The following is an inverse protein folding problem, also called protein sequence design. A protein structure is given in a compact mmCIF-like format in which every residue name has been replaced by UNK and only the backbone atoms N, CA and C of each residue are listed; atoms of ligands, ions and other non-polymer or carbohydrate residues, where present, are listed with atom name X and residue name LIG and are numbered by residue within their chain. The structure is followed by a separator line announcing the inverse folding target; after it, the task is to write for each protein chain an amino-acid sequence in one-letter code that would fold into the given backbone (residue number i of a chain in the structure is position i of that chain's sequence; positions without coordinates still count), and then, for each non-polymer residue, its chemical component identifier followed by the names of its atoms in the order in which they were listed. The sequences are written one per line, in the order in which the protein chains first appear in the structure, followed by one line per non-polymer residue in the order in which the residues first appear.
data_IF_006285195453
#
_entry.id   IF_006285195453
#
_cell.length_a   1.000
_cell.length_b   1.000
_cell.length_c   1.000
_cell.angle_alpha   90.00
_cell.angle_beta   90.00
_cell.angle_gamma   90.00
#
_symmetry.space_group_name_H-M   'P 1'
#
loop_
_entity.id
_entity.type
_entity.pdbx_description
1 polymer ?
#
# COMPACT_ATOMS: atom_id res chain seq x y z
N UNK A 1 -34.43 40.46 -24.11
CA UNK A 1 -33.26 40.30 -23.23
C UNK A 1 -34.34 38.89 -22.29
N UNK A 2 -34.03 37.92 -22.75
CA UNK A 2 -34.25 36.50 -22.03
C UNK A 2 -33.43 35.96 -20.44
N UNK A 3 -34.49 35.87 -19.63
CA UNK A 3 -33.93 35.50 -18.63
C UNK A 3 -33.39 34.13 -18.47
N UNK A 4 -31.79 34.05 -17.98
CA UNK A 4 -31.40 32.83 -18.21
C UNK A 4 -31.95 32.54 -16.88
N UNK A 5 -32.77 30.87 -16.73
CA UNK A 5 -32.76 30.41 -15.16
C UNK A 5 -31.17 29.82 -14.99
N UNK A 6 -31.26 30.68 -13.78
CA UNK A 6 -29.56 29.66 -13.10
C UNK A 6 -30.26 29.04 -12.28
N UNK A 7 -30.91 28.60 -12.02
CA UNK A 7 -31.68 28.33 -10.61
C UNK A 7 -31.66 26.74 -10.77
N UNK A 8 -30.88 25.84 -11.38
CA UNK A 8 -30.78 24.53 -11.61
C UNK A 8 -29.41 24.23 -11.57
N UNK A 9 -28.49 25.03 -11.59
CA UNK A 9 -27.14 24.68 -11.71
C UNK A 9 -26.67 25.10 -9.83
N UNK A 10 -27.52 26.01 -9.33
CA UNK A 10 -27.11 26.55 -7.80
C UNK A 10 -27.69 25.41 -6.86
N UNK A 11 -28.49 24.52 -7.46
CA UNK A 11 -29.23 23.85 -6.30
C UNK A 11 -28.16 22.38 -6.78
N UNK A 12 -27.82 22.39 -7.71
CA UNK A 12 -26.92 21.42 -8.14
C UNK A 12 -25.39 21.20 -7.30
N UNK A 13 -24.79 22.52 -7.05
CA UNK A 13 -23.41 22.61 -6.56
C UNK A 13 -23.92 22.43 -5.17
N UNK A 14 -24.71 22.73 -4.53
CA UNK A 14 -25.01 23.09 -2.76
C UNK A 14 -25.50 21.14 -2.47
N UNK A 15 -25.99 20.89 -3.40
CA UNK A 15 -26.14 19.15 -3.01
C UNK A 15 -24.89 18.42 -2.98
N UNK A 16 -23.86 18.70 -4.21
CA UNK A 16 -22.45 17.94 -4.39
C UNK A 16 -21.59 18.27 -2.74
N UNK A 17 -21.64 20.01 -2.40
CA UNK A 17 -21.25 20.35 -0.95
C UNK A 17 -21.67 19.48 0.08
N UNK A 18 -22.58 19.33 0.29
CA UNK A 18 -23.62 18.93 1.02
C UNK A 18 -22.92 17.01 1.24
N UNK A 19 -22.92 16.60 0.16
CA UNK A 19 -22.00 15.06 0.30
C UNK A 19 -20.53 15.27 0.34
N UNK A 20 -19.85 16.21 0.28
CA UNK A 20 -18.94 16.18 0.13
C UNK A 20 -18.36 16.36 2.22
N UNK A 21 -19.41 17.20 2.58
CA UNK A 21 -19.20 17.92 4.27
C UNK A 21 -19.71 16.60 4.61
N UNK A 22 -20.39 15.67 4.10
CA UNK A 22 -21.02 14.11 5.04
C UNK A 22 -19.67 12.86 4.77
N UNK A 23 -18.95 13.45 3.63
CA UNK A 23 -18.05 12.04 3.31
C UNK A 23 -16.83 12.59 4.35
N UNK A 24 -16.71 13.55 4.54
CA UNK A 24 -15.25 14.48 4.91
C UNK A 24 -15.38 14.33 6.39
N UNK A 25 -16.69 14.73 6.89
CA UNK A 25 -17.19 14.05 8.14
C UNK A 25 -16.74 12.77 9.10
N UNK A 26 -16.88 11.76 7.52
CA UNK A 26 -17.37 10.30 7.85
C UNK A 26 -15.85 10.01 7.94
N UNK A 27 -14.78 11.06 7.36
CA UNK A 27 -13.56 10.47 7.07
C UNK A 27 -12.79 10.70 8.37
N UNK A 28 -12.87 11.56 9.28
CA UNK A 28 -12.39 12.29 10.68
C UNK A 28 -12.66 11.43 11.83
N UNK A 29 -13.66 10.54 11.21
CA UNK A 29 -14.63 9.94 12.55
C UNK A 29 -14.04 8.10 12.46
N UNK A 30 -13.85 8.11 11.54
CA UNK A 30 -13.58 6.60 11.36
C UNK A 30 -12.03 5.64 11.07
N UNK A 31 -11.71 5.07 11.63
CA UNK A 31 -10.34 4.06 11.17
C UNK A 31 -10.18 3.64 10.01
N UNK A 32 -11.13 3.96 8.94
CA UNK A 32 -11.35 2.80 7.39
C UNK A 32 -10.99 3.89 6.90
N UNK A 33 -10.40 5.12 6.79
CA UNK A 33 -10.28 6.33 6.24
C UNK A 33 -10.05 6.18 4.52
N UNK A 34 -9.44 4.67 4.06
CA UNK A 34 -9.40 4.33 2.63
C UNK A 34 -10.34 4.34 1.87
N UNK A 35 -11.23 3.27 2.40
CA UNK A 35 -12.87 2.72 1.30
C UNK A 35 -13.53 4.01 1.05
N UNK A 36 -13.23 5.06 2.20
CA UNK A 36 -14.41 6.03 2.07
C UNK A 36 -13.83 7.66 1.33
N UNK A 37 -12.66 7.22 0.52
CA UNK A 37 -11.77 7.93 0.09
C UNK A 37 -11.58 7.99 -1.43
N UNK A 38 -11.89 6.69 -1.27
CA UNK A 38 -11.61 6.04 -2.58
C UNK A 38 -13.00 6.37 -3.15
N UNK A 39 -14.34 6.00 -2.13
CA UNK A 39 -15.48 6.18 -2.60
C UNK A 39 -15.93 8.00 -3.09
N UNK A 40 -15.17 8.87 -2.07
CA UNK A 40 -15.21 10.04 -2.18
C UNK A 40 -14.45 10.79 -3.87
N UNK A 41 -13.27 9.67 -3.88
CA UNK A 41 -12.38 10.06 -5.32
C UNK A 41 -13.08 9.37 -6.54
N UNK A 42 -13.83 8.44 -6.57
CA UNK A 42 -15.15 8.06 -7.32
C UNK A 42 -16.40 9.13 -7.40
N UNK A 43 -16.50 9.29 -6.76
CA UNK A 43 -17.88 10.57 -6.50
C UNK A 43 -17.18 11.53 -7.21
N UNK A 44 -16.47 12.56 -6.68
CA UNK A 44 -15.59 13.59 -7.67
C UNK A 44 -15.50 13.32 -9.24
N UNK A 45 -14.80 11.91 -9.65
CA UNK A 45 -14.69 11.53 -10.70
C UNK A 45 -15.87 11.59 -11.22
N UNK A 46 -17.00 10.86 -11.06
CA UNK A 46 -18.27 10.78 -11.63
C UNK A 46 -18.82 12.23 -11.70
N UNK A 47 -18.48 13.30 -10.59
CA UNK A 47 -19.81 14.68 -10.65
C UNK A 47 -18.88 15.22 -11.96
N UNK A 48 -17.28 15.23 -11.35
CA UNK A 48 -16.66 15.99 -12.62
C UNK A 48 -16.82 15.53 -13.96
N UNK A 49 -16.44 14.33 -14.06
CA UNK A 49 -17.33 13.75 -15.26
C UNK A 49 -18.69 13.67 -15.87
N UNK A 50 -19.94 14.13 -15.24
CA UNK A 50 -21.18 14.64 -15.13
C UNK A 50 -21.11 16.36 -15.41
N UNK A 51 -20.06 16.92 -14.69
CA UNK A 51 -20.22 18.35 -15.59
C UNK A 51 -19.26 18.69 -16.42
N UNK A 52 -18.19 17.83 -16.81
CA UNK A 52 -16.95 17.54 -17.92
C UNK A 52 -17.95 16.95 -19.04
N UNK A 53 -18.85 16.05 -18.42
CA UNK A 53 -19.86 15.26 -19.61
C UNK A 53 -20.82 16.07 -20.38
N UNK A 54 -20.92 17.39 -19.33
CA UNK A 54 -22.55 18.24 -20.22
C UNK A 54 -21.41 18.94 -21.32
N UNK A 55 -20.26 19.65 -20.73
CA UNK A 55 -19.22 20.42 -21.74
C UNK A 55 -18.39 20.05 -22.76
N UNK A 56 -18.18 18.92 -22.50
CA UNK A 56 -16.98 17.61 -23.27
C UNK A 56 -18.54 16.74 -24.51
N UNK A 57 -19.19 16.35 -23.84
CA UNK A 57 -20.13 15.43 -24.84
C UNK A 57 -20.85 16.98 -25.78
N UNK A 58 -21.11 18.12 -24.91
CA UNK A 58 -21.45 19.12 -26.00
C UNK A 58 -19.87 19.43 -27.13
N UNK A 59 -18.75 19.49 -27.13
CA UNK A 59 -17.75 19.27 -27.83
C UNK A 59 -17.43 18.16 -28.39
N UNK A 60 -17.64 16.74 -28.09
CA UNK A 60 -16.76 15.75 -28.51
C UNK A 60 -18.52 15.39 -29.32
N UNK A 61 -19.78 15.52 -29.12
CA UNK A 61 -20.82 15.25 -30.01
C UNK A 61 -20.71 16.08 -31.69
N UNK A 62 -20.54 17.14 -31.25
CA UNK A 62 -20.44 18.14 -32.35
C UNK A 62 -19.68 18.00 -32.87
N UNK A 63 -18.29 17.45 -32.87
CA UNK A 63 -17.09 17.23 -33.28
C UNK A 63 -16.65 15.61 -34.27
N UNK A 64 -17.42 14.32 -33.07
CA UNK A 64 -16.96 13.05 -33.60
C UNK A 64 -18.45 12.60 -33.93
N UNK A 65 -19.67 13.20 -33.59
CA UNK A 65 -21.08 12.49 -33.96
C UNK A 65 -21.06 10.92 -33.25
N UNK A 66 -20.40 10.56 -31.87
CA UNK A 66 -20.56 9.63 -31.45
C UNK A 66 -21.73 9.75 -30.09
N UNK A 67 -21.90 8.60 -30.45
CA UNK A 67 -23.05 8.67 -29.30
C UNK A 67 -22.79 8.13 -27.94
N UNK A 68 -23.21 8.57 -27.23
CA UNK A 68 -23.15 9.08 -25.63
C UNK A 68 -23.08 7.73 -24.50
N UNK A 69 -23.91 6.61 -25.21
CA UNK A 69 -23.45 5.18 -24.59
C UNK A 69 -22.10 5.31 -24.75
N UNK A 70 -21.58 5.04 -26.48
CA UNK A 70 -19.76 4.95 -26.44
C UNK A 70 -18.59 5.16 -25.58
N UNK A 71 -18.72 6.27 -25.23
CA UNK A 71 -17.99 6.82 -24.32
C UNK A 71 -17.78 6.35 -22.91
N UNK A 72 -18.81 6.42 -22.19
CA UNK A 72 -19.29 5.40 -20.76
C UNK A 72 -18.71 4.33 -21.03
N UNK A 73 -19.01 3.02 -22.15
CA UNK A 73 -18.71 2.35 -22.31
C UNK A 73 -16.84 1.90 -22.65
N UNK A 74 -16.38 3.27 -22.95
CA UNK A 74 -14.81 2.97 -23.25
C UNK A 74 -14.13 3.66 -21.76
N UNK A 75 -14.70 4.33 -20.77
CA UNK A 75 -14.14 4.52 -19.43
C UNK A 75 -14.07 3.25 -18.58
N UNK A 76 -14.93 2.72 -18.19
CA UNK A 76 -14.97 1.42 -17.98
C UNK A 76 -13.43 0.77 -17.69
N UNK A 77 -12.97 -0.14 -18.71
CA UNK A 77 -11.85 -0.66 -18.89
C UNK A 77 -10.75 0.49 -18.15
N UNK A 78 -10.67 1.56 -18.63
CA UNK A 78 -9.80 2.67 -18.17
C UNK A 78 -9.65 2.62 -16.36
N UNK A 79 -10.85 3.00 -15.74
CA UNK A 79 -11.57 2.92 -14.50
C UNK A 79 -10.78 1.38 -13.96
N UNK A 80 -11.44 0.12 -14.54
CA UNK A 80 -10.91 -1.38 -13.97
C UNK A 80 -9.25 -1.14 -14.12
N UNK A 81 -8.43 -0.89 -15.19
CA UNK A 81 -7.18 -1.13 -15.06
C UNK A 81 -6.38 0.32 -14.17
N UNK A 82 -6.95 1.45 -13.86
CA UNK A 82 -6.62 2.27 -13.18
C UNK A 82 -6.50 1.41 -11.21
N UNK A 83 -7.80 0.96 -11.43
CA UNK A 83 -7.97 0.14 -9.98
C UNK A 83 -7.09 -1.01 -9.93
N UNK A 84 -6.81 -2.29 -10.91
CA UNK A 84 -6.24 -3.40 -10.71
C UNK A 84 -4.89 -2.64 -10.62
N UNK A 85 -3.72 -1.92 -10.95
CA UNK A 85 -3.15 -1.38 -10.94
C UNK A 85 -2.75 -0.90 -9.27
N UNK A 86 -4.14 -0.47 -8.27
CA UNK A 86 -3.75 -0.65 -7.36
C UNK A 86 -3.44 -1.82 -6.33
N UNK A 87 -4.22 -2.71 -6.79
CA UNK A 87 -4.55 -3.83 -5.80
C UNK A 87 -3.83 -4.93 -6.44
N UNK A 88 -2.83 -4.86 -7.65
CA UNK A 88 -1.94 -5.55 -7.99
C UNK A 88 -0.79 -6.65 -6.59
N UNK A 89 -1.17 -7.82 -6.33
CA UNK A 89 -0.73 -8.25 -5.08
C UNK A 89 1.13 -8.02 -5.33
N UNK A 90 1.49 -7.42 -4.21
CA UNK A 90 3.35 -6.83 -4.65
C UNK A 90 4.23 -8.12 -4.72
N UNK A 91 5.16 -8.26 -5.59
CA UNK A 91 5.39 -9.90 -6.50
C UNK A 91 6.05 -10.56 -5.33
N UNK A 92 6.36 -10.30 -3.87
CA UNK A 92 6.95 -11.16 -3.59
C UNK A 92 6.10 -11.19 -2.40
N UNK A 93 4.81 -10.82 -2.09
CA UNK A 93 4.24 -11.35 -1.13
C UNK A 93 3.45 -12.64 -1.50
N UNK A 94 3.43 -13.39 -2.50
CA UNK A 94 3.01 -14.66 -2.48
C UNK A 94 4.25 -16.07 -2.20
N UNK A 95 5.58 -15.60 -2.71
CA UNK A 95 6.15 -16.45 -2.50
C UNK A 95 6.96 -16.23 -0.66
N UNK A 96 6.67 -15.17 -0.46
CA UNK A 96 7.40 -15.36 1.19
C UNK A 96 5.91 -16.03 2.23
N UNK A 97 4.58 -15.93 1.58
CA UNK A 97 3.17 -16.20 2.10
C UNK A 97 3.27 -18.01 2.31
N UNK A 98 4.00 -18.70 1.80
CA UNK A 98 3.91 -20.10 1.05
C UNK A 98 5.29 -20.95 1.79
N UNK A 99 6.59 -20.08 2.36
CA UNK A 99 7.75 -20.77 3.10
C UNK A 99 7.47 -20.12 3.95
N UNK A 100 7.30 -21.45 4.97
CA UNK A 100 7.15 -21.15 6.72
C UNK A 100 8.35 -20.87 6.95
N UNK A 101 8.95 -19.87 7.36
CA UNK A 101 9.69 -18.62 7.48
C UNK A 101 10.40 -19.07 9.02
N UNK A 102 11.39 -20.61 8.88
CA UNK A 102 11.67 -21.44 10.77
C UNK A 102 13.42 -20.67 10.18
N UNK A 103 13.58 -20.24 11.19
CA UNK A 103 15.28 -19.95 11.88
C UNK A 103 15.90 -21.18 11.34
N UNK A 104 17.37 -20.47 11.36
CA UNK A 104 18.58 -21.70 10.76
C UNK A 104 18.63 -22.74 12.02
N UNK A 105 18.49 -22.28 13.27
CA UNK A 105 18.59 -23.58 14.33
C UNK A 105 16.65 -24.27 14.33
N UNK A 106 16.13 -23.92 13.36
CA UNK A 106 14.64 -24.19 13.76
C UNK A 106 13.77 -24.24 14.94
N UNK A 107 14.42 -23.33 15.66
CA UNK A 107 13.60 -22.71 17.06
C UNK A 107 12.86 -21.66 16.81
N UNK A 108 12.65 -20.81 15.76
CA UNK A 108 11.83 -19.65 15.99
C UNK A 108 10.88 -19.78 14.52
N UNK A 109 10.01 -19.08 14.66
CA UNK A 109 8.95 -19.12 13.08
C UNK A 109 8.74 -17.86 13.39
N UNK A 110 8.84 -17.08 12.25
CA UNK A 110 8.46 -15.69 12.09
C UNK A 110 7.13 -15.36 11.36
N UNK A 111 6.35 -14.80 11.53
CA UNK A 111 4.95 -14.47 11.06
C UNK A 111 4.94 -13.00 10.86
N UNK A 112 4.84 -12.77 9.50
CA UNK A 112 4.72 -11.20 8.93
C UNK A 112 3.43 -11.06 8.50
N UNK A 113 3.17 -9.92 8.69
CA UNK A 113 1.34 -9.44 8.43
C UNK A 113 1.64 -8.28 8.18
N UNK A 114 0.73 -7.80 6.74
CA UNK A 114 0.34 -6.04 6.62
C UNK A 114 -1.05 -5.94 7.45
N UNK A 115 -1.45 -5.19 7.91
CA UNK A 115 -2.79 -4.60 8.07
C UNK A 115 -3.03 -3.19 7.30
N UNK A 116 -3.68 -2.01 7.81
CA UNK A 116 -3.82 -0.99 6.25
C UNK A 116 -2.92 0.04 6.61
N UNK A 117 -1.99 -0.12 7.64
CA UNK A 117 -0.80 1.17 7.73
C UNK A 117 0.59 0.35 8.42
N UNK A 118 0.53 -0.48 8.23
CA UNK A 118 1.39 -1.31 8.80
C UNK A 118 1.74 -2.24 9.12
N UNK A 119 3.38 -2.93 9.03
CA UNK A 119 3.63 -4.53 9.40
C UNK A 119 3.64 -4.87 10.38
N UNK A 120 3.15 -6.29 10.77
CA UNK A 120 3.29 -6.59 11.78
C UNK A 120 4.13 -8.11 11.93
N UNK A 121 4.94 -8.40 12.65
CA UNK A 121 5.97 -9.28 13.12
C UNK A 121 5.91 -9.76 14.33
N UNK A 122 5.44 -10.91 14.12
CA UNK A 122 5.81 -12.17 15.30
C UNK A 122 6.76 -12.97 14.82
N UNK A 123 7.02 -13.45 16.31
CA UNK A 123 8.05 -14.57 16.40
C UNK A 123 7.64 -15.47 17.15
N UNK A 124 7.69 -16.41 16.99
CA UNK A 124 6.94 -17.57 18.06
C UNK A 124 8.22 -18.66 17.82
N UNK A 125 8.56 -19.42 19.43
CA UNK A 125 9.21 -20.13 19.18
C UNK A 125 8.54 -21.60 18.65
N UNK A 126 9.26 -23.12 19.05
CA UNK A 126 9.08 -23.99 18.50
C UNK A 126 7.66 -24.69 19.30
N UNK A 127 7.61 -24.43 20.24
CA UNK A 127 6.11 -24.48 20.92
C UNK A 127 5.23 -23.78 20.64
N UNK A 128 5.27 -22.81 19.65
CA UNK A 128 4.07 -21.74 19.15
C UNK A 128 3.58 -20.55 19.80
N UNK A 129 4.93 -20.68 21.16
CA UNK A 129 4.52 -19.56 21.86
C UNK A 129 5.17 -18.23 21.24
N UNK A 130 4.02 -17.11 20.91
CA UNK A 130 4.89 -15.59 20.50
C UNK A 130 5.73 -15.08 21.70
N UNK A 131 7.36 -15.07 21.53
CA UNK A 131 8.05 -14.55 22.04
C UNK A 131 8.66 -13.14 21.66
N UNK A 132 8.05 -12.88 20.51
CA UNK A 132 8.18 -10.94 20.37
C UNK A 132 7.13 -10.82 19.13
N UNK A 133 6.51 -9.64 19.78
CA UNK A 133 5.62 -9.30 18.89
C UNK A 133 6.25 -7.43 18.71
N UNK A 134 5.58 -6.86 17.24
CA UNK A 134 6.42 -5.82 17.50
C UNK A 134 4.40 -4.66 17.67
N UNK A 135 4.99 -4.10 18.88
CA UNK A 135 3.95 -3.38 19.26
C UNK A 135 3.76 -2.17 18.39
N UNK A 136 5.15 -1.96 18.05
CA UNK A 136 5.46 -0.89 17.52
C UNK A 136 5.20 -0.04 15.99
N UNK A 137 3.54 0.95 15.40
CA UNK A 137 3.34 0.86 14.67
C UNK A 137 4.58 2.41 13.74
N UNK A 138 5.81 1.48 13.90
CA UNK A 138 6.67 2.28 13.60
C UNK A 138 6.40 2.17 12.02
N UNK A 139 6.18 1.21 11.77
CA UNK A 139 6.53 0.44 10.18
C UNK A 139 5.64 0.55 9.54
N UNK A 140 5.48 1.79 8.58
CA UNK A 140 4.20 1.84 7.71
C UNK A 140 4.61 0.74 6.32
N UNK A 141 3.28 0.42 6.10
CA UNK A 141 3.25 -0.25 5.06
C UNK A 141 2.86 -0.14 3.79
N UNK A 142 3.48 1.16 3.76
CA UNK A 142 3.18 1.72 1.98
C UNK A 142 3.73 0.91 0.53
N UNK A 143 5.02 0.19 0.73
CA UNK A 143 5.90 -0.43 -0.12
C UNK A 143 6.33 -2.17 0.71
N UNK A 144 6.92 -2.55 0.13
CA UNK A 144 7.56 -4.06 0.32
C UNK A 144 7.93 -4.34 1.35
N UNK A 145 7.63 -5.39 1.87
CA UNK A 145 8.80 -5.44 3.46
C UNK A 145 9.43 -7.09 2.63
N UNK A 146 10.73 -7.13 2.76
CA UNK A 146 11.04 -8.56 2.64
C UNK A 146 12.17 -8.83 3.90
N UNK A 147 11.70 -10.09 4.21
CA UNK A 147 12.51 -10.33 5.24
C UNK A 147 13.51 -11.90 5.25
N UNK A 148 14.38 -12.29 5.72
CA UNK A 148 14.93 -13.57 5.78
C UNK A 148 16.28 -13.74 7.24
N UNK A 149 16.20 -15.12 7.82
CA UNK A 149 16.88 -15.54 8.44
C UNK A 149 18.01 -15.64 8.61
N UNK A 150 18.95 -15.23 9.64
CA UNK A 150 20.39 -15.17 9.15
C UNK A 150 21.23 -16.82 9.86
N UNK A 151 21.99 -17.32 9.64
CA UNK A 151 23.17 -18.32 10.33
C UNK A 151 22.83 -17.92 11.86
N UNK A 152 22.52 -16.81 12.43
CA UNK A 152 22.65 -16.82 13.82
C UNK A 152 21.41 -16.32 14.19
N UNK A 153 20.07 -17.19 14.03
CA UNK A 153 18.78 -16.59 14.10
C UNK A 153 18.74 -15.41 14.48
N UNK A 154 18.89 -14.56 13.34
CA UNK A 154 18.69 -13.05 13.87
C UNK A 154 17.73 -13.02 12.09
N UNK A 155 16.47 -12.38 12.84
CA UNK A 155 15.41 -12.01 11.45
C UNK A 155 15.75 -10.41 11.00
N UNK A 156 16.23 -10.36 9.56
CA UNK A 156 16.45 -9.30 8.84
C UNK A 156 15.22 -8.97 8.13
N UNK A 157 15.23 -7.62 8.07
CA UNK A 157 13.97 -6.51 7.52
C UNK A 157 14.80 -5.85 6.41
N UNK A 158 14.18 -5.44 5.45
CA UNK A 158 14.42 -4.53 4.13
C UNK A 158 13.08 -4.30 3.76
N UNK A 159 13.11 -2.78 4.14
CA UNK A 159 12.04 -1.61 3.87
C UNK A 159 12.07 -1.26 2.21
N UNK A 160 11.21 -1.49 1.31
CA UNK A 160 11.60 -0.87 0.10
C UNK A 160 11.16 1.22 -0.05
N UNK A 161 10.63 0.88 1.11
CA UNK A 161 9.84 2.44 1.09
C UNK A 161 10.72 3.45 1.22
N UNK A 162 12.04 3.24 1.99
CA UNK A 162 12.90 4.24 2.61
C UNK A 162 14.43 3.26 1.98
N UNK A 163 14.66 2.09 1.62
CA UNK A 163 15.66 1.45 1.83
C UNK A 163 16.70 0.87 3.12
N UNK A 164 15.57 1.11 4.02
CA UNK A 164 16.26 0.88 5.72
C UNK A 164 16.00 -0.50 5.85
N UNK A 165 17.15 -0.89 6.68
CA UNK A 165 17.25 -2.32 7.09
C UNK A 165 17.16 -2.41 8.59
N UNK A 166 16.73 -3.48 8.85
CA UNK A 166 16.41 -3.72 10.09
C UNK A 166 16.96 -5.28 10.43
N UNK A 167 16.83 -5.20 11.95
CA UNK A 167 17.06 -6.76 12.09
C UNK A 167 16.97 -6.82 14.05
N UNK A 168 16.17 -7.93 14.10
CA UNK A 168 15.64 -8.89 15.01
C UNK A 168 16.75 -9.66 15.60
N UNK A 169 17.22 -9.52 16.87
CA UNK A 169 18.12 -10.28 17.45
C UNK A 169 17.52 -10.56 19.09
N UNK A 170 17.86 -11.87 19.25
CA UNK A 170 17.88 -12.12 21.05
C UNK A 170 19.29 -10.82 21.70
N UNK A 171 19.12 -10.40 23.05
CA UNK A 171 19.67 -9.85 24.19
C UNK A 171 19.78 -10.81 24.95
N UNK A 172 20.90 -10.69 26.13
CA UNK A 172 20.40 -10.67 27.11
C UNK A 172 18.61 -10.32 27.80
N UNK A 173 18.15 -8.82 27.32
CA UNK A 173 17.01 -8.52 27.64
C UNK A 173 15.70 -8.86 27.15
N UNK A 174 15.94 -9.79 26.39
CA UNK A 174 15.00 -10.47 25.09
C UNK A 174 14.97 -9.82 23.62
N UNK A 175 14.32 -10.42 22.38
CA UNK A 175 14.34 -9.72 21.46
C UNK A 175 14.07 -8.39 21.25
N UNK A 176 15.04 -7.97 20.63
CA UNK A 176 15.63 -6.39 20.22
C UNK A 176 15.46 -6.34 18.81
N UNK A 177 14.39 -5.54 18.41
CA UNK A 177 14.53 -4.56 16.96
C UNK A 177 15.33 -3.81 16.71
N UNK A 178 16.34 -3.55 15.48
CA UNK A 178 17.43 -2.47 15.84
C UNK A 178 17.89 -2.19 14.34
N UNK A 179 17.76 -0.65 13.97
CA UNK A 179 18.00 -0.29 12.30
C UNK A 179 19.36 -0.72 12.27
N UNK A 180 20.03 -1.59 11.01
CA UNK A 180 21.29 -1.82 10.64
C UNK A 180 21.69 -0.27 10.12
N UNK A 181 22.66 -0.15 11.20
CA UNK A 181 23.92 1.39 10.85
C UNK A 181 24.93 0.46 10.28
N UNK A 182 25.06 0.53 8.40
CA UNK A 182 25.77 0.15 7.46
C UNK A 182 27.82 1.28 8.52
N UNK A 183 27.31 2.39 9.21
CA UNK A 183 29.12 2.80 9.45
C UNK A 183 29.25 1.92 10.75
N UNK A 184 28.00 1.78 11.94
CA UNK A 184 28.59 1.25 13.36
C UNK A 184 28.79 -0.41 13.18
N UNK A 185 28.27 -1.22 12.06
CA UNK A 185 27.38 -1.96 12.49
C UNK A 185 28.17 -3.35 11.29
N UNK A 186 28.96 -2.68 9.99
CA UNK A 186 29.38 -3.35 9.05
C UNK A 186 30.63 -4.18 9.13
N UNK A 187 31.61 -3.76 10.69
CA UNK A 187 32.31 -5.01 11.29
C UNK A 187 32.15 -6.09 11.72
N UNK A 188 30.84 -6.15 11.86
CA UNK A 188 30.34 -7.54 12.79
C UNK A 188 28.93 -8.02 11.95
N UNK A 189 28.30 -6.99 11.76
CA UNK A 189 26.91 -7.50 10.94
C UNK A 189 26.63 -7.24 9.71
N UNK A 190 26.59 -7.82 8.95
CA UNK A 190 26.22 -7.93 7.44
C UNK A 190 25.10 -8.22 6.92
N UNK A 191 24.00 -7.76 6.18
CA UNK A 191 22.68 -8.38 6.35
C UNK A 191 23.13 -9.43 5.17
N UNK A 192 22.20 -10.84 5.08
CA UNK A 192 22.23 -11.68 4.04
C UNK A 192 21.93 -11.43 2.66
N UNK A 193 22.56 -11.42 1.98
CA UNK A 193 22.62 -11.08 0.16
C UNK A 193 21.53 -11.10 -0.21
N UNK A 194 20.57 -12.51 0.81
CA UNK A 194 19.20 -12.71 -0.31
C UNK A 194 18.06 -12.04 0.52
N UNK A 195 18.58 -11.18 1.76
CA UNK A 195 17.56 -10.05 2.42
C UNK A 195 16.97 -9.62 0.98
N UNK A 196 18.04 -9.08 0.18
CA UNK A 196 17.38 -7.62 -1.78
C UNK A 196 17.03 -8.64 -2.06
N UNK A 197 16.25 -7.71 -2.74
CA UNK A 197 15.42 -8.06 -4.14
C UNK A 197 16.10 -8.47 -5.49
N UNK A 198 16.20 -9.17 -5.94
CA UNK A 198 17.73 -9.49 -7.09
C UNK A 198 17.83 -8.17 -7.81
N UNK A 199 16.85 -7.54 -8.24
CA UNK A 199 16.90 -6.12 -9.06
C UNK A 199 17.77 -5.45 -8.40
N UNK A 200 17.93 -5.03 -7.15
CA UNK A 200 18.34 -4.45 -6.16
C UNK A 200 20.25 -5.05 -5.75
N UNK A 201 20.47 -6.51 -6.30
CA UNK A 201 21.77 -6.28 -6.69
C UNK A 201 22.67 -6.19 -7.67
N UNK A 202 23.25 -5.14 -8.24
CA UNK A 202 23.62 -4.79 -9.32
C UNK A 202 24.44 -6.04 -9.68
N UNK A 203 24.52 -6.30 -11.33
CA UNK A 203 24.82 -7.62 -11.60
C UNK A 203 25.94 -8.05 -11.42
N UNK A 204 26.59 -8.83 -10.18
CA UNK A 204 27.97 -8.83 -9.86
C UNK A 204 28.09 -9.95 -10.73
N UNK A 205 28.68 -10.40 -12.38
CA UNK A 205 28.86 -10.84 -13.31
C UNK A 205 28.82 -12.36 -12.26
N UNK A 206 27.99 -12.80 -13.41
CA UNK A 206 28.64 -14.79 -13.52
C UNK A 206 29.30 -14.89 -14.09
N UNK A 207 30.29 -15.20 -12.67
CA UNK A 207 31.85 -14.80 -12.94
C UNK A 207 31.92 -16.42 -12.73
#
# INVERSE_FOLDING_TARGET
MRKVKAAPYLIFSINIIIVFVAIFWHQISSANGGLSFILLVIFCILSLSNCVYHMSVLLVYKVFKIERFKVLVLMIPALLLLTYSIFAPVPNMEENRRSMNISSSEQFIARVSASFNYWHIEVENALGETIYKNENTAMRSAFSLYWVWDKQDRLWFYYSDDGSVHYLSKSNDGWQLREYNKFNDALELKPPPSLFPSYLIPNHKKQ
#
